data_IF_970831934141
#
_entry.id   IF_970831934141
#
_cell.length_a   1.000
_cell.length_b   1.000
_cell.length_c   1.000
_cell.angle_alpha   90.00
_cell.angle_beta   90.00
_cell.angle_gamma   90.00
#
_symmetry.space_group_name_H-M   'P 1'
#
loop_
_entity.id
_entity.type
_entity.pdbx_description
1 polymer ?
#
# COMPACT_ATOMS: atom_id res chain seq x y z
N UNK A 1 22.21 -12.91 -17.98
CA UNK A 1 20.64 -13.37 -17.99
C UNK A 1 19.21 -11.74 -17.19
N UNK A 2 18.66 -11.33 -18.29
CA UNK A 2 17.76 -10.53 -17.62
C UNK A 2 16.50 -11.04 -17.24
N UNK A 3 15.88 -10.15 -16.35
CA UNK A 3 14.97 -10.54 -15.79
C UNK A 3 13.81 -9.13 -15.81
N UNK A 4 12.83 -9.46 -16.45
CA UNK A 4 10.82 -8.63 -16.48
C UNK A 4 10.38 -9.13 -15.59
N UNK A 5 10.18 -7.85 -14.74
CA UNK A 5 9.36 -7.40 -13.76
C UNK A 5 7.84 -6.89 -14.10
N UNK A 6 6.67 -7.56 -13.89
CA UNK A 6 5.74 -6.99 -14.23
C UNK A 6 4.44 -7.19 -12.63
N UNK A 7 3.84 -6.03 -12.61
CA UNK A 7 2.98 -5.91 -11.88
C UNK A 7 1.88 -7.38 -11.95
N UNK A 8 1.27 -7.64 -10.72
CA UNK A 8 0.63 -9.15 -11.04
C UNK A 8 -0.99 -8.39 -10.50
N UNK A 9 -2.16 -8.89 -10.24
CA UNK A 9 -3.16 -8.52 -9.39
C UNK A 9 -3.02 -8.59 -8.04
N UNK A 10 -2.01 -8.63 -7.52
CA UNK A 10 -1.55 -8.35 -6.02
C UNK A 10 -0.45 -7.39 -5.73
N UNK A 11 -0.89 -6.81 -4.92
CA UNK A 11 -0.22 -5.69 -4.75
C UNK A 11 1.17 -6.03 -3.96
N UNK A 12 1.32 -6.79 -3.14
CA UNK A 12 2.82 -7.75 -2.77
C UNK A 12 3.36 -8.52 -3.73
N UNK A 13 2.72 -8.82 -4.72
CA UNK A 13 3.28 -10.21 -5.52
C UNK A 13 3.89 -9.55 -7.02
N UNK A 14 5.13 -9.79 -7.52
CA UNK A 14 5.35 -9.48 -8.57
C UNK A 14 5.90 -10.72 -9.92
N UNK A 15 5.19 -10.46 -11.49
CA UNK A 15 5.54 -11.79 -11.87
C UNK A 15 6.76 -11.79 -12.22
N UNK A 16 7.80 -12.17 -11.94
CA UNK A 16 9.43 -12.11 -12.71
C UNK A 16 8.86 -13.55 -14.06
N UNK A 17 9.88 -13.03 -15.14
CA UNK A 17 9.75 -13.33 -16.52
C UNK A 17 11.40 -13.49 -16.89
N UNK A 18 11.70 -15.08 -17.26
CA UNK A 18 12.96 -15.11 -17.89
C UNK A 18 12.89 -15.07 -19.81
N UNK A 19 12.95 -14.09 -20.14
CA UNK A 19 12.71 -14.38 -21.74
C UNK A 19 13.30 -15.79 -22.36
N UNK A 20 14.51 -16.45 -21.71
CA UNK A 20 14.96 -17.95 -22.34
C UNK A 20 14.18 -19.31 -21.77
N UNK A 21 13.22 -18.99 -20.67
CA UNK A 21 12.92 -19.77 -19.62
C UNK A 21 11.19 -20.71 -20.08
N UNK A 22 11.02 -21.88 -19.75
CA UNK A 22 9.79 -22.68 -19.95
C UNK A 22 9.20 -21.82 -19.21
N UNK A 23 9.99 -21.04 -17.63
CA UNK A 23 9.45 -20.71 -16.45
C UNK A 23 8.94 -19.14 -16.27
N UNK A 24 8.19 -19.07 -15.18
CA UNK A 24 8.46 -17.88 -14.50
C UNK A 24 8.05 -17.48 -13.07
N UNK A 25 8.30 -17.14 -12.15
CA UNK A 25 8.36 -16.72 -11.19
C UNK A 25 7.52 -15.43 -10.66
N UNK A 26 7.04 -15.83 -9.64
CA UNK A 26 6.24 -15.08 -8.77
C UNK A 26 7.30 -14.37 -7.25
N UNK A 27 7.40 -13.08 -7.48
CA UNK A 27 8.15 -12.58 -6.23
C UNK A 27 7.48 -11.90 -5.65
N UNK A 28 7.89 -12.28 -3.94
CA UNK A 28 6.99 -11.43 -2.99
C UNK A 28 7.70 -10.66 -1.96
N UNK A 29 7.21 -9.47 -2.80
CA UNK A 29 7.85 -8.12 -1.78
C UNK A 29 8.00 -8.09 -0.77
N UNK A 30 6.48 -8.71 0.13
CA UNK A 30 6.77 -8.69 1.32
C UNK A 30 7.43 -9.09 2.08
N UNK A 31 7.98 -10.09 1.91
CA UNK A 31 9.29 -11.13 1.66
C UNK A 31 10.84 -10.18 1.79
N UNK A 32 10.73 -9.17 0.96
CA UNK A 32 12.21 -8.43 1.10
C UNK A 32 12.38 -8.36 1.83
N UNK A 33 14.29 -8.27 2.25
CA UNK A 33 14.98 -7.79 3.12
C UNK A 33 16.04 -6.99 2.40
N UNK A 34 16.68 -6.30 3.41
CA UNK A 34 16.42 -5.56 4.86
C UNK A 34 15.33 -4.43 4.81
N UNK A 35 13.96 -4.37 5.62
CA UNK A 35 12.84 -3.88 5.41
C UNK A 35 13.20 -1.81 5.22
N UNK A 36 14.34 -1.49 5.97
CA UNK A 36 15.14 -0.33 5.57
C UNK A 36 15.24 0.35 4.65
N UNK A 37 15.01 -0.75 3.19
CA UNK A 37 15.54 -0.51 2.16
C UNK A 37 14.38 0.62 1.45
N UNK A 38 12.90 -0.24 2.29
CA UNK A 38 11.56 0.55 1.83
C UNK A 38 11.42 2.11 2.29
N UNK A 39 12.20 2.11 2.90
CA UNK A 39 12.54 3.64 3.85
C UNK A 39 13.75 4.74 3.43
N UNK A 40 14.07 4.18 2.01
CA UNK A 40 14.99 4.72 1.15
C UNK A 40 16.49 4.64 1.98
N UNK A 41 16.33 3.98 2.80
CA UNK A 41 18.29 3.33 3.46
C UNK A 41 18.64 2.77 2.34
N UNK A 42 20.50 2.83 1.61
CA UNK A 42 20.59 2.58 1.07
C UNK A 42 21.03 1.25 1.84
N UNK A 43 21.06 0.05 0.79
CA UNK A 43 21.30 -1.23 1.35
C UNK A 43 22.62 -1.74 0.02
N UNK A 44 23.08 -2.36 0.09
CA UNK A 44 24.19 -3.53 -0.71
C UNK A 44 23.49 -4.50 -1.44
N UNK A 45 22.61 -5.19 -0.54
CA UNK A 45 21.81 -6.56 -1.47
C UNK A 45 20.64 -6.30 -0.56
N UNK A 46 19.51 -6.76 -1.19
CA UNK A 46 18.07 -7.44 -0.87
C UNK A 46 17.89 -8.70 -1.44
N UNK A 47 16.80 -9.21 -0.60
CA UNK A 47 17.20 -10.70 0.07
C UNK A 47 15.39 -10.88 -0.52
N UNK A 48 14.94 -11.92 -1.49
CA UNK A 48 13.41 -11.57 -1.75
C UNK A 48 12.94 -13.40 -2.34
N UNK A 49 12.07 -13.66 -1.31
CA UNK A 49 11.23 -14.79 -1.90
C UNK A 49 10.65 -15.28 -3.16
N UNK A 50 11.01 -15.97 -3.86
CA UNK A 50 10.43 -16.60 -4.99
C UNK A 50 10.03 -17.65 -5.24
N UNK A 51 8.60 -17.58 -5.58
CA UNK A 51 8.46 -19.06 -6.32
C UNK A 51 7.60 -19.58 -7.42
N UNK A 52 8.66 -20.67 -8.41
CA UNK A 52 8.31 -20.94 -9.53
C UNK A 52 6.85 -21.55 -10.16
N UNK A 53 6.20 -21.19 -10.90
CA UNK A 53 5.06 -21.46 -11.27
C UNK A 53 4.87 -21.30 -13.07
N UNK A 54 4.27 -22.24 -13.30
CA UNK A 54 3.86 -22.43 -14.71
C UNK A 54 3.44 -21.15 -15.96
N UNK A 55 4.18 -21.46 -16.81
CA UNK A 55 4.40 -19.98 -18.00
C UNK A 55 3.28 -19.62 -18.51
N UNK A 56 1.72 -20.96 -18.27
CA UNK A 56 0.51 -20.51 -19.06
C UNK A 56 -0.29 -19.94 -17.68
N UNK A 57 0.11 -20.19 -16.48
CA UNK A 57 -0.57 -19.70 -15.21
C UNK A 57 -1.26 -18.74 -15.66
N UNK A 58 -2.54 -17.77 -15.40
CA UNK A 58 -3.02 -16.60 -15.93
C UNK A 58 -3.64 -16.16 -14.52
N UNK A 59 -3.30 -16.52 -13.44
CA UNK A 59 -4.65 -16.73 -12.44
C UNK A 59 -3.96 -14.75 -11.69
N UNK A 60 -2.09 -14.82 -11.73
CA UNK A 60 -1.35 -13.79 -11.14
C UNK A 60 -1.49 -12.40 -12.50
N UNK A 61 -1.84 -12.70 -12.89
CA UNK A 61 -2.05 -11.22 -13.88
C UNK A 61 -3.46 -10.44 -13.96
N UNK A 62 -2.68 -9.38 -14.46
CA UNK A 62 -3.97 -7.84 -14.39
C UNK A 62 -5.11 -8.40 -15.60
N UNK A 63 -6.20 -9.00 -14.85
CA UNK A 63 -7.22 -9.16 -16.07
C UNK A 63 -7.76 -7.57 -16.58
N UNK A 64 -7.60 -7.58 -17.78
CA UNK A 64 -8.01 -6.32 -18.56
C UNK A 64 -10.33 -6.72 -18.23
N UNK A 65 -10.37 -5.15 -17.18
CA UNK A 65 -11.68 -4.85 -16.38
C UNK A 65 -12.40 -3.75 -17.49
N UNK A 66 -13.55 -3.73 -17.79
CA UNK A 66 -14.27 -2.78 -17.98
C UNK A 66 -14.26 -1.45 -17.31
N UNK A 67 -13.72 -0.13 -18.28
CA UNK A 67 -13.37 1.26 -17.37
C UNK A 67 -14.79 1.26 -16.86
N UNK A 68 -14.74 1.44 -15.39
CA UNK A 68 -16.05 2.16 -14.54
C UNK A 68 -15.55 3.84 -15.32
N UNK A 69 -16.75 4.24 -15.76
CA UNK A 69 -16.77 5.59 -15.79
C UNK A 69 -16.80 6.61 -14.89
N UNK A 70 -14.98 7.71 -15.21
CA UNK A 70 -15.67 8.33 -13.95
C UNK A 70 -16.21 9.05 -13.12
N UNK A 71 -17.44 9.55 -14.07
CA UNK A 71 -18.76 9.98 -13.68
C UNK A 71 -18.98 9.22 -12.82
N UNK A 72 -19.38 7.78 -13.24
CA UNK A 72 -19.82 6.80 -12.24
C UNK A 72 -19.60 6.67 -11.00
N UNK A 73 -18.15 6.28 -11.13
CA UNK A 73 -17.07 6.51 -9.95
C UNK A 73 -17.85 7.50 -9.00
N UNK A 74 -17.84 8.72 -9.35
CA UNK A 74 -17.83 10.03 -8.92
C UNK A 74 -19.24 10.00 -7.57
N UNK A 75 -20.32 9.22 -8.53
CA UNK A 75 -21.70 9.21 -8.09
C UNK A 75 -21.92 8.49 -6.92
N UNK A 76 -21.17 7.07 -6.82
CA UNK A 76 -20.90 6.28 -6.13
C UNK A 76 -20.40 6.79 -4.61
N UNK A 77 -19.40 7.16 -5.10
CA UNK A 77 -18.58 7.59 -4.11
C UNK A 77 -18.55 8.98 -3.10
N UNK A 78 -19.74 9.54 -3.76
CA UNK A 78 -19.72 11.05 -3.36
C UNK A 78 -20.83 11.54 -2.06
N UNK A 79 -21.86 9.95 -1.72
CA UNK A 79 -22.64 10.32 -0.34
C UNK A 79 -22.08 9.46 0.74
N UNK A 80 -21.00 8.35 0.62
CA UNK A 80 -20.10 8.06 1.10
C UNK A 80 -19.05 9.22 1.85
N UNK A 81 -18.67 9.56 0.98
CA UNK A 81 -17.54 10.81 1.33
C UNK A 81 -18.46 11.87 2.41
N UNK A 82 -19.52 12.24 1.38
CA UNK A 82 -20.27 13.39 2.35
C UNK A 82 -20.62 12.53 3.46
N UNK A 83 -21.42 11.65 4.21
CA UNK A 83 -21.50 10.98 4.80
C UNK A 83 -20.39 10.37 6.47
N UNK A 84 -19.46 10.61 5.37
CA UNK A 84 -18.46 10.22 6.38
C UNK A 84 -17.43 11.49 6.99
N UNK A 85 -17.65 12.60 6.10
CA UNK A 85 -17.14 14.30 6.35
C UNK A 85 -18.18 15.06 7.30
N UNK A 86 -19.66 14.55 7.48
CA UNK A 86 -20.43 14.82 8.30
C UNK A 86 -20.57 14.27 9.86
N UNK A 87 -20.11 13.29 9.95
CA UNK A 87 -19.95 12.33 11.20
C UNK A 87 -18.70 12.86 11.90
N UNK A 88 -17.02 12.69 10.98
CA UNK A 88 -16.28 13.55 11.50
C UNK A 88 -16.11 14.73 12.28
N UNK A 89 -16.65 16.03 11.16
CA UNK A 89 -17.69 17.19 11.57
C UNK A 89 -17.90 17.51 12.99
N UNK A 90 -18.86 16.69 12.82
CA UNK A 90 -19.99 16.85 14.19
C UNK A 90 -18.73 16.66 15.27
N UNK A 91 -18.23 15.42 15.65
CA UNK A 91 -17.60 14.85 16.68
C UNK A 91 -16.40 15.67 16.76
N UNK A 92 -16.13 16.82 15.95
CA UNK A 92 -14.98 17.49 15.84
C UNK A 92 -15.53 18.91 17.10
N UNK A 93 -16.63 19.04 15.98
CA UNK A 93 -17.73 20.74 16.60
C UNK A 93 -17.94 20.44 18.22
N UNK A 94 -18.54 19.00 18.08
CA UNK A 94 -19.62 18.80 19.48
C UNK A 94 -19.05 18.87 20.57
N UNK A 95 -17.73 17.92 20.41
CA UNK A 95 -17.21 17.73 21.75
C UNK A 95 -15.40 19.10 22.29
N UNK A 96 -15.83 19.88 21.14
CA UNK A 96 -14.68 20.67 21.22
C UNK A 96 -13.13 19.86 21.22
N UNK A 97 -13.00 19.25 20.20
CA UNK A 97 -11.72 18.22 19.89
C UNK A 97 -10.95 19.30 19.11
N UNK A 98 -11.45 20.38 18.42
CA UNK A 98 -10.66 20.87 17.86
C UNK A 98 -10.06 22.44 18.51
N UNK A 99 -9.79 22.40 19.89
CA UNK A 99 -9.17 22.83 20.58
C UNK A 99 -8.18 22.05 21.39
N UNK A 100 -8.47 20.52 21.38
CA UNK A 100 -7.40 20.09 22.08
C UNK A 100 -6.24 19.17 21.50
N UNK A 101 -5.18 19.98 21.48
CA UNK A 101 -3.95 19.77 20.36
C UNK A 101 -3.61 18.27 20.67
N UNK A 102 -3.78 17.45 22.14
CA UNK A 102 -2.97 16.26 21.98
C UNK A 102 -4.00 15.20 21.47
N UNK A 103 -5.59 15.70 21.85
CA UNK A 103 -6.54 14.39 21.42
C UNK A 103 -6.77 14.90 19.82
N UNK A 104 -6.06 15.71 19.17
CA UNK A 104 -5.82 16.03 17.93
C UNK A 104 -5.07 14.75 17.33
N UNK A 105 -3.55 14.69 18.00
CA UNK A 105 -2.50 14.30 17.71
C UNK A 105 -2.85 12.60 17.85
N UNK A 106 -3.33 12.44 18.88
CA UNK A 106 -3.74 10.93 19.38
C UNK A 106 -5.46 10.42 17.79
N UNK A 107 -5.97 11.39 17.62
CA UNK A 107 -7.22 11.16 16.28
C UNK A 107 -5.66 10.78 14.81
N UNK A 108 -4.89 11.51 14.45
CA UNK A 108 -4.02 11.54 14.22
C UNK A 108 -3.39 10.32 13.74
N UNK A 109 -2.70 10.23 15.11
CA UNK A 109 -2.26 8.84 15.30
C UNK A 109 -2.79 7.41 14.87
N UNK A 110 -4.50 7.10 15.86
CA UNK A 110 -5.17 6.67 15.35
C UNK A 110 -5.66 6.51 13.98
N UNK A 111 -5.56 7.27 12.86
CA UNK A 111 -5.80 6.84 11.45
C UNK A 111 -4.83 6.47 10.71
N UNK A 112 -3.69 6.36 11.10
CA UNK A 112 -2.72 6.07 10.61
C UNK A 112 -2.89 4.33 11.14
N UNK A 113 -2.27 4.10 12.59
CA UNK A 113 -3.10 2.58 12.83
C UNK A 113 -4.12 2.05 12.42
N UNK A 114 -5.18 2.28 12.54
CA UNK A 114 -6.09 1.76 11.36
C UNK A 114 -5.37 1.87 9.67
N UNK A 115 -5.00 2.39 9.64
CA UNK A 115 -4.22 1.89 7.34
C UNK A 115 -3.05 1.14 7.87
N UNK A 116 -2.43 0.75 9.03
CA UNK A 116 -1.79 -0.31 9.17
C UNK A 116 -1.90 -1.59 9.23
N UNK A 117 -3.19 -1.72 10.09
CA UNK A 117 -4.07 -2.95 9.85
C UNK A 117 -4.94 -3.52 8.56
N UNK A 118 -5.17 -2.34 7.76
CA UNK A 118 -6.01 -2.70 6.81
C UNK A 118 -5.08 -2.94 5.59
N UNK A 119 -3.45 -2.20 5.71
CA UNK A 119 -2.77 -3.29 5.02
C UNK A 119 -2.43 -4.50 5.46
N UNK A 120 -2.24 -5.00 7.02
CA UNK A 120 -2.02 -6.03 7.28
C UNK A 120 -3.23 -7.48 6.90
N UNK A 121 -4.38 -6.47 7.20
CA UNK A 121 -5.49 -7.56 6.56
C UNK A 121 -5.05 -8.20 5.37
N UNK A 122 -4.83 -6.75 4.23
CA UNK A 122 -4.41 -7.22 3.03
C UNK A 122 -3.89 -7.91 2.40
N UNK A 123 -2.61 -7.84 2.77
CA UNK A 123 -1.46 -8.48 3.14
C UNK A 123 -1.86 -10.53 3.17
N UNK A 124 -2.45 -10.24 4.20
CA UNK A 124 -3.09 -12.17 4.89
C UNK A 124 -3.85 -12.57 3.63
N UNK A 125 -4.99 -11.63 3.19
CA UNK A 125 -5.86 -11.79 1.58
C UNK A 125 -4.97 -12.16 0.75
N UNK A 126 -4.25 -11.46 0.87
CA UNK A 126 -3.13 -11.70 -0.84
C UNK A 126 -2.52 -12.89 -0.36
N UNK A 127 -1.45 -12.93 0.33
CA UNK A 127 -1.34 -14.43 1.14
C UNK A 127 -1.73 -15.57 0.80
N UNK A 128 -2.98 -15.65 1.76
CA UNK A 128 -3.94 -16.56 1.40
C UNK A 128 -4.99 -16.98 0.03
N UNK A 129 -4.86 -16.03 -0.98
CA UNK A 129 -4.93 -16.31 -2.35
C UNK A 129 -3.84 -16.61 -3.24
N UNK A 130 -2.61 -16.45 -2.80
CA UNK A 130 -1.45 -17.07 -3.90
C UNK A 130 -1.40 -18.36 -3.06
N UNK A 131 -1.43 -18.53 -1.83
CA UNK A 131 -1.10 -19.84 -1.52
C UNK A 131 -2.36 -21.36 -2.13
N UNK A 132 -3.79 -20.35 -2.53
CA UNK A 132 -4.32 -21.20 -3.68
C UNK A 132 -3.79 -21.02 -4.98
N UNK A 133 -3.48 -20.38 -5.41
CA UNK A 133 -2.75 -20.22 -7.13
C UNK A 133 -1.34 -21.07 -7.01
N UNK A 134 -0.70 -21.06 -6.42
CA UNK A 134 0.31 -21.98 -6.34
C UNK A 134 0.38 -23.22 -5.88
N UNK A 135 0.98 -23.95 -6.97
CA UNK A 135 0.87 -25.63 -6.88
C UNK A 135 1.56 -25.61 -5.39
N UNK A 136 0.92 -26.76 -4.81
CA UNK A 136 1.69 -27.50 -3.77
C UNK A 136 3.33 -27.65 -4.19
N UNK A 137 3.58 -28.23 -5.33
CA UNK A 137 4.65 -28.99 -5.44
C UNK A 137 6.03 -28.39 -6.15
N UNK A 138 5.33 -26.55 -6.49
CA UNK A 138 5.97 -25.71 -6.73
C UNK A 138 7.69 -25.91 -5.70
N UNK A 139 8.29 -24.99 -6.65
CA UNK A 139 9.99 -25.04 -6.06
C UNK A 139 10.02 -23.59 -5.57
N UNK A 140 10.55 -23.65 -3.90
CA UNK A 140 10.55 -22.36 -3.20
C UNK A 140 12.09 -21.64 -3.58
N UNK A 141 12.71 -20.13 -4.14
CA UNK A 141 13.67 -19.80 -3.82
C UNK A 141 14.13 -18.86 -3.27
N UNK A 142 15.39 -18.09 -2.50
CA UNK A 142 15.61 -17.12 -1.81
C UNK A 142 16.34 -16.38 -2.89
N UNK A 143 16.18 -15.46 -3.54
CA UNK A 143 16.70 -14.50 -4.38
C UNK A 143 17.95 -13.28 -3.80
N UNK A 144 18.88 -13.26 -4.06
CA UNK A 144 19.84 -12.25 -3.30
C UNK A 144 20.47 -11.37 -4.49
N UNK A 145 19.46 -9.99 -4.73
CA UNK A 145 20.26 -8.61 -5.90
C UNK A 145 20.88 -8.36 -5.14
N UNK A 146 21.82 -7.70 -5.57
CA UNK A 146 23.01 -6.75 -5.31
C UNK A 146 22.17 -5.13 -6.10
N UNK A 147 22.19 -4.37 -5.16
CA UNK A 147 21.87 -3.35 -5.59
C UNK A 147 23.29 -2.40 -6.24
N UNK A 148 22.75 -1.33 -7.05
CA UNK A 148 23.85 -0.44 -7.40
C UNK A 148 23.76 0.93 -5.81
N UNK A 149 23.84 0.32 -5.24
CA UNK A 149 23.77 1.21 -4.08
C UNK A 149 22.80 2.81 -3.90
N UNK A 150 21.86 2.47 -4.53
CA UNK A 150 20.96 4.12 -4.59
C UNK A 150 19.79 4.29 -3.62
N UNK A 151 19.90 5.16 -3.29
CA UNK A 151 18.79 5.15 -2.16
C UNK A 151 17.18 5.02 -2.89
N UNK A 152 15.97 4.28 -2.01
CA UNK A 152 14.74 4.04 -2.70
C UNK A 152 14.28 5.35 -2.60
N UNK A 153 14.29 6.26 -2.76
CA UNK A 153 13.57 7.48 -2.27
C UNK A 153 11.76 8.05 -2.76
N UNK A 154 11.32 6.68 -2.69
CA UNK A 154 9.87 6.64 -3.45
C UNK A 154 9.35 7.18 -2.01
N UNK A 155 9.43 6.77 -0.87
CA UNK A 155 8.91 7.27 0.56
C UNK A 155 9.01 8.64 1.23
N UNK A 156 10.11 9.40 0.12
CA UNK A 156 9.88 10.46 1.24
C UNK A 156 8.90 11.65 0.89
N UNK A 157 8.32 11.84 -0.46
CA UNK A 157 7.49 12.69 -0.85
C UNK A 157 5.96 11.82 -0.17
N UNK A 158 6.05 10.79 0.23
CA UNK A 158 4.81 10.42 1.45
C UNK A 158 5.05 10.57 2.71
N UNK A 159 6.09 10.55 3.05
CA UNK A 159 6.53 11.30 4.67
C UNK A 159 6.35 12.97 4.47
N UNK A 160 6.21 13.50 3.63
CA UNK A 160 6.53 14.76 2.99
C UNK A 160 4.59 15.34 3.37
N UNK A 161 3.89 14.26 2.62
CA UNK A 161 3.09 14.84 2.36
C UNK A 161 1.91 14.37 4.12
N UNK A 162 2.42 12.99 4.84
CA UNK A 162 1.98 13.23 6.12
C UNK A 162 2.28 14.61 6.87
N UNK A 163 3.30 15.21 6.99
CA UNK A 163 3.70 15.92 7.69
C UNK A 163 2.80 17.06 7.23
N UNK A 164 2.82 17.57 6.32
CA UNK A 164 2.10 18.89 5.87
C UNK A 164 0.53 17.91 6.17
N UNK A 165 -0.12 17.14 5.82
CA UNK A 165 -1.34 16.84 6.29
C UNK A 165 -1.61 17.27 7.93
N UNK A 166 -0.37 16.86 8.57
CA UNK A 166 -0.54 16.91 9.62
C UNK A 166 -0.23 19.05 10.58
N UNK A 167 -0.06 19.69 10.11
CA UNK A 167 0.58 20.91 9.71
C UNK A 167 -1.07 21.55 9.76
N UNK A 168 -1.37 21.43 8.51
CA UNK A 168 -3.01 21.69 8.23
C UNK A 168 -4.14 20.72 9.24
N UNK A 169 -4.02 19.83 9.74
CA UNK A 169 -5.12 19.42 10.77
C UNK A 169 -4.64 20.15 12.03
N UNK A 170 -3.68 20.55 11.92
CA UNK A 170 -3.33 20.91 13.61
C UNK A 170 -3.87 22.83 13.50
N UNK A 171 -3.89 22.85 12.54
CA UNK A 171 -3.97 24.76 12.59
C UNK A 171 -5.41 25.29 11.93
N UNK A 172 -6.59 24.12 11.36
CA UNK A 172 -7.13 24.69 11.14
C UNK A 172 -8.20 23.94 12.57
N UNK A 173 -9.37 24.94 12.68
CA UNK A 173 -10.13 24.90 14.28
C UNK A 173 -11.69 24.61 14.20
N UNK A 174 -12.22 24.34 12.34
CA UNK A 174 -13.19 24.70 12.21
C UNK A 174 -14.63 23.19 12.04
N UNK A 175 -13.51 22.34 12.22
CA UNK A 175 -14.36 21.07 11.40
C UNK A 175 -13.68 20.72 10.53
N UNK A 176 -12.89 20.99 9.27
CA UNK A 176 -12.65 20.77 8.08
C UNK A 176 -11.20 19.77 8.56
N UNK A 177 -10.75 19.44 9.82
CA UNK A 177 -9.84 18.54 10.12
C UNK A 177 -10.01 17.53 10.08
N UNK A 178 -11.44 17.06 9.73
CA UNK A 178 -11.94 15.63 9.95
C UNK A 178 -11.10 15.54 8.31
N UNK A 179 -11.42 15.93 7.19
CA UNK A 179 -11.58 15.69 6.27
C UNK A 179 -9.42 15.43 5.78
N UNK A 180 -8.78 16.00 6.37
CA UNK A 180 -7.54 15.57 6.32
C UNK A 180 -7.01 14.71 7.26
N UNK A 181 -7.81 13.91 8.31
CA UNK A 181 -7.72 12.89 9.24
C UNK A 181 -8.02 11.62 8.08
N UNK A 182 -8.77 12.17 7.14
CA UNK A 182 -9.43 10.98 5.99
C UNK A 182 -8.06 11.16 4.75
N UNK A 183 -7.37 11.98 4.54
CA UNK A 183 -6.61 12.39 4.07
C UNK A 183 -4.86 11.67 4.47
N UNK A 184 -4.79 12.09 5.15
CA UNK A 184 -3.88 11.22 5.92
C UNK A 184 -4.26 9.72 6.27
N UNK A 185 -5.19 9.06 6.54
CA UNK A 185 -5.44 7.97 6.30
C UNK A 185 -5.26 7.05 5.44
N UNK A 186 -5.88 7.84 4.38
CA UNK A 186 -5.31 7.18 2.58
C UNK A 186 -3.85 7.43 2.41
N UNK A 187 -3.37 8.21 2.70
CA UNK A 187 -1.99 8.34 2.37
C UNK A 187 -0.54 7.32 2.97
N UNK A 188 -1.33 7.31 4.31
CA UNK A 188 -1.08 5.98 5.03
C UNK A 188 -1.11 4.41 4.75
N UNK A 189 -2.06 4.38 3.52
CA UNK A 189 -2.25 3.10 3.05
C UNK A 189 -1.05 2.49 2.47
N UNK A 190 0.16 3.33 1.97
CA UNK A 190 1.02 3.73 1.02
C UNK A 190 2.22 3.43 1.77
N UNK A 191 2.20 2.98 3.05
CA UNK A 191 3.08 2.39 3.99
C UNK A 191 3.64 1.05 4.46
#
# INVERSE_FOLDING_TARGET
>A
MELKFKNSNMTCIQIVQIDQESKKYIMDTSTMSPKSYYWGIKTDTIIVDMVEIEKNNTQFEIKPTTPISTTMAAIIVQPIVKVGYDVLKRLFIQNNLSEQVLLKLLLFAISMLISYFAILISLKLAHKKADKWIPKNSRKYTVTFTTIKKSNGGVYPLVGAIFICLLFFLGLNNGTEGAFLVINGIVSLFF
#
